data_IF_703067458835
#
_entry.id   IF_703067458835
#
_cell.length_a   1.000
_cell.length_b   1.000
_cell.length_c   1.000
_cell.angle_alpha   90.00
_cell.angle_beta   90.00
_cell.angle_gamma   90.00
#
_symmetry.space_group_name_H-M   'P 1'
#
loop_
_entity.id
_entity.type
_entity.pdbx_description
1 polymer ?
#
# COMPACT_ATOMS: atom_id res chain seq x y z
N UNK A 1 -12.01 -12.83 74.15
CA UNK A 1 -11.53 -11.54 73.79
C UNK A 1 -11.06 -12.69 71.73
N UNK A 2 -12.22 -11.69 71.32
CA UNK A 2 -11.85 -12.28 69.66
C UNK A 2 -11.68 -10.85 69.08
N UNK A 3 -10.02 -11.24 68.32
CA UNK A 3 -9.40 -10.01 67.67
C UNK A 3 -10.06 -10.00 66.21
N UNK A 4 -11.11 -8.97 65.97
CA UNK A 4 -11.30 -8.83 64.50
C UNK A 4 -10.17 -8.11 63.57
N UNK A 5 -9.17 -8.65 62.66
CA UNK A 5 -8.85 -7.83 61.98
C UNK A 5 -9.47 -7.54 60.29
N UNK A 6 -9.75 -6.24 60.75
CA UNK A 6 -9.81 -5.39 59.80
C UNK A 6 -9.15 -5.60 58.67
N UNK A 7 -9.26 -5.97 57.73
CA UNK A 7 -8.42 -6.12 55.86
C UNK A 7 -8.70 -5.60 55.11
N UNK A 8 -7.88 -4.20 55.47
CA UNK A 8 -8.37 -3.58 54.53
C UNK A 8 -7.71 -2.98 53.20
N UNK A 9 -8.47 -3.69 52.27
CA UNK A 9 -8.32 -3.46 50.71
C UNK A 9 -6.97 -2.55 49.70
N UNK A 10 -6.23 -3.18 50.18
CA UNK A 10 -5.17 -1.77 49.10
C UNK A 10 -5.16 -2.11 48.06
N UNK A 11 -6.67 -0.93 47.55
CA UNK A 11 -6.32 0.14 46.37
C UNK A 11 -5.00 0.10 45.69
N UNK A 12 -4.70 -0.83 44.37
CA UNK A 12 -3.61 -0.53 44.03
C UNK A 12 -4.51 0.03 42.40
N UNK A 13 -4.18 1.31 42.79
CA UNK A 13 -3.97 2.70 41.43
C UNK A 13 -2.98 1.60 40.33
N UNK A 14 -3.95 1.29 39.49
CA UNK A 14 -3.06 0.90 38.28
C UNK A 14 -2.63 1.91 37.40
N UNK A 15 -1.40 2.78 37.51
CA UNK A 15 -1.02 3.59 36.24
C UNK A 15 -1.21 2.69 35.22
N UNK A 16 -2.36 3.09 34.75
CA UNK A 16 -2.43 2.46 33.19
C UNK A 16 -1.76 3.39 32.00
N UNK A 17 -0.40 2.64 31.93
CA UNK A 17 0.64 2.95 30.95
C UNK A 17 -0.19 2.60 29.61
N UNK A 18 -0.97 4.10 28.73
CA UNK A 18 -1.64 3.43 27.53
C UNK A 18 -0.02 3.35 26.72
N UNK A 19 0.32 2.10 26.05
CA UNK A 19 0.94 1.77 24.91
C UNK A 19 1.04 3.06 23.95
N UNK A 20 2.01 3.47 23.48
CA UNK A 20 2.37 4.49 22.45
C UNK A 20 1.38 3.87 21.25
N UNK A 21 0.70 5.31 20.79
CA UNK A 21 0.18 4.88 19.21
C UNK A 21 1.14 4.91 18.11
N UNK A 22 0.94 3.76 17.37
CA UNK A 22 1.45 3.76 15.90
C UNK A 22 2.21 4.64 15.52
N UNK A 23 2.06 6.49 15.72
CA UNK A 23 2.71 7.48 15.29
C UNK A 23 4.03 7.71 16.41
N UNK A 24 4.03 7.72 17.88
CA UNK A 24 4.62 7.79 18.45
C UNK A 24 5.58 7.02 18.23
N UNK A 25 5.60 5.52 18.07
CA UNK A 25 5.96 4.46 17.97
C UNK A 25 7.16 4.67 16.77
N UNK A 26 6.89 5.23 15.82
CA UNK A 26 7.61 5.34 14.18
C UNK A 26 8.10 6.63 14.43
N UNK A 27 7.78 7.76 15.54
CA UNK A 27 8.66 8.71 15.52
C UNK A 27 9.82 9.24 16.25
N UNK A 28 10.40 7.96 16.76
CA UNK A 28 11.41 7.30 17.45
C UNK A 28 12.35 7.66 16.55
N UNK A 29 12.24 7.70 15.01
CA UNK A 29 13.24 7.21 14.00
C UNK A 29 13.27 8.20 13.45
N UNK A 30 14.86 8.89 12.93
CA UNK A 30 15.22 10.35 12.89
C UNK A 30 14.54 10.79 11.45
N UNK A 31 15.08 9.66 9.99
CA UNK A 31 13.88 9.92 9.32
C UNK A 31 12.60 10.14 9.20
N UNK A 32 11.88 9.52 9.73
CA UNK A 32 10.26 9.71 10.60
C UNK A 32 10.14 11.23 10.90
N UNK A 33 10.86 11.65 11.61
CA UNK A 33 10.71 12.87 12.14
C UNK A 33 11.30 14.01 11.32
N UNK A 34 11.98 14.07 10.16
CA UNK A 34 12.32 14.38 9.08
C UNK A 34 11.07 14.43 8.28
N UNK A 35 10.78 13.32 7.95
CA UNK A 35 9.67 13.57 7.05
C UNK A 35 8.15 14.16 7.81
N UNK A 36 7.77 13.89 8.97
CA UNK A 36 7.13 14.76 9.55
C UNK A 36 7.57 15.99 9.33
N UNK A 37 8.19 16.45 9.72
CA UNK A 37 8.92 18.15 10.15
C UNK A 37 8.53 19.10 8.36
N UNK A 38 8.74 17.81 7.56
CA UNK A 38 8.76 18.19 6.05
C UNK A 38 7.36 18.21 5.41
N UNK A 39 6.44 17.34 5.91
CA UNK A 39 5.15 16.93 5.52
C UNK A 39 3.93 16.93 6.19
N UNK A 40 3.79 16.91 7.43
CA UNK A 40 2.72 17.16 7.76
C UNK A 40 1.32 18.16 8.23
N UNK A 41 2.09 19.18 8.14
CA UNK A 41 1.44 20.55 7.26
C UNK A 41 0.81 20.27 6.25
N UNK A 42 1.12 19.64 4.97
CA UNK A 42 1.16 19.77 4.16
C UNK A 42 -0.11 18.39 3.53
N UNK A 43 0.26 17.43 4.80
CA UNK A 43 -0.99 16.18 5.03
C UNK A 43 -2.22 16.71 5.50
N UNK A 44 -1.74 17.00 6.70
CA UNK A 44 -3.50 18.17 7.62
C UNK A 44 -3.99 18.94 6.78
N UNK A 45 -3.56 19.54 5.64
CA UNK A 45 -4.14 20.67 5.10
C UNK A 45 -4.82 20.14 4.13
N UNK A 46 -4.18 18.86 3.14
CA UNK A 46 -4.75 18.14 2.34
C UNK A 46 -6.09 17.44 3.16
N UNK A 47 -5.97 17.07 3.80
CA UNK A 47 -7.35 15.98 4.67
C UNK A 47 -8.07 16.75 4.89
N UNK A 48 -7.81 18.08 5.52
CA UNK A 48 -9.36 19.49 5.84
C UNK A 48 -9.72 19.66 4.52
N UNK A 49 -9.06 20.12 3.08
CA UNK A 49 -9.32 20.49 2.25
C UNK A 49 -10.61 19.39 1.55
N UNK A 50 -10.03 18.24 1.87
CA UNK A 50 -10.90 16.78 1.61
C UNK A 50 -11.91 16.64 2.70
N UNK A 51 -12.20 16.90 3.60
CA UNK A 51 -13.19 16.77 5.02
C UNK A 51 -12.91 15.60 5.41
N UNK A 52 -11.74 14.86 5.34
CA UNK A 52 -10.89 13.68 6.42
C UNK A 52 -10.24 14.10 7.43
N UNK A 53 -11.33 13.36 8.48
CA UNK A 53 -10.57 13.65 9.73
C UNK A 53 -9.06 12.35 10.26
N UNK A 54 -8.06 13.19 10.58
CA UNK A 54 -6.55 12.31 10.46
C UNK A 54 -7.03 11.02 11.97
N UNK A 55 -8.57 11.14 12.55
CA UNK A 55 -8.10 10.22 13.12
C UNK A 55 -9.13 9.19 13.23
N UNK A 56 -9.91 8.68 11.60
CA UNK A 56 -10.77 8.26 11.04
C UNK A 56 -10.19 8.38 9.56
N UNK A 57 -9.29 8.15 9.75
CA UNK A 57 -8.21 8.21 7.88
C UNK A 57 -8.40 6.25 7.39
N UNK A 58 -8.94 6.16 6.24
CA UNK A 58 -8.73 4.96 5.39
C UNK A 58 -8.18 5.67 4.08
N UNK A 59 -6.99 4.76 4.14
CA UNK A 59 -6.45 4.96 2.68
C UNK A 59 -6.08 3.78 2.02
N UNK A 60 -6.21 3.82 0.60
CA UNK A 60 -5.91 2.79 -0.69
C UNK A 60 -4.88 3.27 -2.06
N UNK A 61 -4.17 2.41 -2.45
CA UNK A 61 -3.13 2.62 -3.20
C UNK A 61 -3.47 1.94 -5.07
N UNK A 62 -3.14 2.45 -5.61
CA UNK A 62 -3.71 2.44 -7.20
C UNK A 62 -1.58 2.59 -7.58
N UNK A 63 -1.03 1.77 -8.11
CA UNK A 63 0.01 2.06 -8.97
C UNK A 63 -0.34 1.67 -10.54
N UNK A 64 0.31 2.55 -11.67
CA UNK A 64 0.05 2.58 -12.94
C UNK A 64 1.67 2.46 -13.86
N UNK A 65 2.13 1.54 -14.03
CA UNK A 65 3.50 0.74 -14.12
C UNK A 65 3.91 1.74 -15.89
N UNK A 66 2.60 1.89 -16.87
CA UNK A 66 2.98 2.65 -17.84
C UNK A 66 2.91 4.22 -17.64
N UNK A 67 1.69 4.97 -17.02
CA UNK A 67 1.78 5.90 -16.70
C UNK A 67 2.87 6.47 -15.59
N UNK A 68 3.43 5.49 -14.83
CA UNK A 68 4.89 5.56 -13.76
C UNK A 68 4.32 6.84 -12.90
N UNK A 69 3.26 6.22 -11.86
CA UNK A 69 2.39 7.45 -11.13
C UNK A 69 2.09 6.15 -9.99
N UNK A 70 1.56 6.62 -8.57
CA UNK A 70 0.84 5.81 -7.19
C UNK A 70 -0.30 6.98 -7.33
N UNK A 71 -1.36 6.33 -7.30
CA UNK A 71 -2.42 7.32 -6.63
C UNK A 71 -2.68 6.66 -5.42
N UNK A 72 -2.58 8.02 -4.45
CA UNK A 72 -3.46 7.87 -3.39
C UNK A 72 -4.77 8.33 -3.04
N UNK A 73 -5.64 7.17 -2.77
CA UNK A 73 -7.10 7.79 -2.38
C UNK A 73 -7.44 7.47 -1.03
N UNK A 74 -8.18 8.66 -0.29
CA UNK A 74 -8.72 8.37 0.95
C UNK A 74 -9.88 8.62 0.98
N UNK A 75 -10.93 8.15 2.62
CA UNK A 75 -11.48 8.54 3.18
C UNK A 75 -11.89 8.45 4.58
N UNK A 76 -13.13 9.31 5.08
CA UNK A 76 -12.84 8.75 6.46
C UNK A 76 -13.80 7.41 6.62
N UNK A 77 -13.89 6.68 7.94
CA UNK A 77 -14.19 5.30 8.12
C UNK A 77 -15.82 5.21 7.73
N UNK A 78 -16.21 6.97 7.98
CA UNK A 78 -18.12 6.62 8.13
C UNK A 78 -18.39 7.07 6.74
N UNK A 79 -17.61 7.16 5.92
CA UNK A 79 -17.70 7.83 4.58
C UNK A 79 -17.64 6.07 3.45
N UNK A 80 -18.68 6.40 1.96
CA UNK A 80 -18.78 4.93 1.76
C UNK A 80 -18.08 5.16 0.39
N UNK A 81 -17.20 6.12 -0.36
CA UNK A 81 -16.60 6.22 -1.71
C UNK A 81 -15.24 6.60 -1.18
N UNK A 82 -14.33 6.57 -1.89
CA UNK A 82 -12.61 7.03 -1.81
C UNK A 82 -12.55 8.45 -2.63
N UNK A 83 -12.07 9.51 -2.55
CA UNK A 83 -11.53 10.47 -2.85
C UNK A 83 -10.22 10.65 -3.67
N UNK A 84 -9.76 10.80 -4.65
CA UNK A 84 -8.47 10.96 -5.10
C UNK A 84 -7.86 12.44 -4.35
N UNK A 85 -6.41 11.88 -3.25
CA UNK A 85 -6.13 12.60 -2.67
C UNK A 85 -4.71 13.32 -3.31
N UNK A 86 -4.17 12.53 -4.05
CA UNK A 86 -2.90 12.37 -4.63
C UNK A 86 -2.38 11.79 -5.92
N UNK A 87 -1.53 12.31 -6.95
CA UNK A 87 -0.62 10.90 -7.77
C UNK A 87 0.72 11.51 -7.35
N UNK A 88 1.51 10.33 -7.17
CA UNK A 88 2.86 10.55 -6.78
C UNK A 88 3.61 9.74 -8.06
N UNK A 89 4.99 10.92 -8.74
CA UNK A 89 5.01 10.49 -9.68
C UNK A 89 6.47 9.23 -9.50
N UNK A 90 6.57 8.25 -10.08
CA UNK A 90 7.36 6.70 -10.00
C UNK A 90 8.67 7.54 -11.24
N UNK A 91 9.34 8.01 -10.49
CA UNK A 91 10.79 8.11 -11.19
C UNK A 91 11.57 7.52 -11.92
N UNK A 92 11.64 6.10 -11.38
CA UNK A 92 12.89 4.99 -11.74
C UNK A 92 11.34 3.67 -11.48
N UNK A 93 11.25 3.04 -12.53
CA UNK A 93 10.75 1.74 -12.51
C UNK A 93 11.51 0.51 -13.21
N UNK A 94 11.19 -0.23 -13.07
CA UNK A 94 12.15 -1.98 -14.00
C UNK A 94 11.22 -2.27 -14.98
N UNK A 95 11.51 -2.95 -16.06
CA UNK A 95 10.95 -4.04 -16.43
C UNK A 95 10.04 -3.10 -17.36
N UNK A 96 9.03 -3.79 -18.28
CA UNK A 96 7.98 -3.78 -19.32
C UNK A 96 6.45 -4.34 -17.90
N UNK A 97 5.68 -3.55 -18.85
CA UNK A 97 3.97 -4.75 -18.40
C UNK A 97 3.89 -6.01 -18.75
N UNK A 98 3.69 -6.48 -17.61
CA UNK A 98 3.85 -7.75 -17.25
C UNK A 98 4.12 -8.29 -15.73
N UNK A 99 3.72 -9.11 -14.81
CA UNK A 99 3.90 -9.19 -13.63
C UNK A 99 5.17 -10.21 -13.66
N UNK A 100 5.63 -10.03 -12.05
CA UNK A 100 7.02 -10.65 -11.85
C UNK A 100 6.86 -12.44 -11.55
N UNK A 101 7.47 -12.91 -11.97
CA UNK A 101 7.29 -14.05 -12.07
C UNK A 101 8.74 -14.98 -11.98
N UNK A 102 9.53 -14.24 -11.58
CA UNK A 102 11.03 -14.64 -11.02
C UNK A 102 11.54 -13.85 -10.75
N UNK A 103 12.64 -14.57 -9.56
CA UNK A 103 13.80 -13.53 -9.84
C UNK A 103 15.02 -13.05 -10.57
N UNK A 104 15.30 -11.79 -10.60
CA UNK A 104 16.21 -10.60 -11.90
C UNK A 104 15.51 -11.30 -12.90
N UNK A 105 14.37 -11.30 -13.27
CA UNK A 105 13.54 -10.58 -14.28
C UNK A 105 13.84 -9.15 -14.48
N UNK A 106 13.88 -8.16 -13.59
CA UNK A 106 13.67 -6.78 -13.74
C UNK A 106 12.09 -6.35 -13.87
N UNK A 107 11.59 -7.15 -13.22
CA UNK A 107 9.75 -6.84 -13.38
C UNK A 107 9.24 -6.36 -12.02
N UNK A 108 9.01 -4.98 -12.29
CA UNK A 108 7.85 -4.62 -11.03
C UNK A 108 6.36 -5.70 -11.02
N UNK A 109 5.93 -6.55 -9.77
CA UNK A 109 5.02 -7.40 -10.16
C UNK A 109 3.38 -6.48 -10.42
N UNK A 110 2.82 -7.01 -10.58
CA UNK A 110 1.25 -6.83 -11.01
C UNK A 110 0.00 -7.74 -9.97
N UNK A 111 -0.80 -7.14 -9.92
CA UNK A 111 -1.41 -7.89 -9.03
C UNK A 111 -1.97 -6.74 -8.01
N UNK A 112 -2.61 -7.87 -6.81
CA UNK A 112 -3.45 -7.10 -5.90
C UNK A 112 -2.28 -7.34 -4.65
N UNK A 113 -1.88 -6.48 -3.90
CA UNK A 113 -0.92 -6.25 -2.10
C UNK A 113 -1.73 -5.56 -1.33
N UNK A 114 -0.28 -5.80 -0.36
CA UNK A 114 -0.95 -4.48 0.36
C UNK A 114 0.71 -4.28 1.25
N UNK A 115 0.27 -3.21 1.77
CA UNK A 115 1.62 -2.82 2.38
C UNK A 115 2.05 -3.59 3.52
N UNK A 116 3.15 -4.76 3.65
CA UNK A 116 3.50 -5.20 4.99
C UNK A 116 4.29 -4.92 6.00
N UNK A 117 5.49 -3.56 5.76
CA UNK A 117 5.97 -3.23 6.53
C UNK A 117 6.45 -1.72 5.98
N UNK A 118 6.71 -0.84 6.90
CA UNK A 118 7.41 0.49 7.25
C UNK A 118 8.84 0.57 7.27
N UNK A 119 9.65 1.01 6.46
CA UNK A 119 11.08 0.08 6.93
C UNK A 119 11.46 2.08 6.72
N UNK A 120 12.09 2.82 8.43
CA UNK A 120 12.88 3.98 8.25
C UNK A 120 14.56 3.71 7.89
N UNK A 121 14.72 2.61 8.16
CA UNK A 121 16.05 2.35 7.72
C UNK A 121 16.96 2.07 6.07
N UNK A 122 15.79 2.22 5.60
CA UNK A 122 16.01 2.24 4.12
C UNK A 122 17.35 2.66 3.37
N UNK A 123 18.12 1.72 2.57
CA UNK A 123 19.20 2.47 2.12
C UNK A 123 18.95 3.60 0.92
N UNK A 124 17.83 3.27 1.07
CA UNK A 124 17.07 4.38 -0.38
C UNK A 124 16.13 5.26 0.29
N UNK A 125 16.82 6.12 1.64
CA UNK A 125 16.00 6.70 2.47
C UNK A 125 15.08 6.57 2.97
N UNK A 126 13.87 6.19 2.93
CA UNK A 126 12.65 5.41 3.34
C UNK A 126 12.02 4.60 2.07
N UNK A 127 11.50 3.14 2.65
CA UNK A 127 10.71 2.54 1.69
C UNK A 127 9.48 1.54 2.42
N UNK A 128 8.60 1.14 1.70
CA UNK A 128 7.26 0.57 2.34
C UNK A 128 7.23 -0.86 1.67
N UNK A 129 7.44 -1.61 2.22
CA UNK A 129 7.68 -3.61 1.92
C UNK A 129 5.90 -3.71 1.18
N UNK A 130 6.08 -4.24 0.18
CA UNK A 130 4.55 -4.76 -0.07
C UNK A 130 4.58 -6.34 -0.23
N UNK A 131 3.51 -6.96 0.17
CA UNK A 131 3.45 -8.73 0.25
C UNK A 131 3.80 -9.58 -0.81
N UNK A 132 4.76 -8.82 -2.15
CA UNK A 132 5.10 -9.69 -2.68
C UNK A 132 6.25 -10.84 -2.15
N UNK A 133 6.28 -12.09 -2.90
CA UNK A 133 5.36 -12.88 -3.28
C UNK A 133 3.86 -13.15 -2.66
N UNK A 134 2.70 -12.94 -3.16
CA UNK A 134 1.81 -13.43 -2.75
C UNK A 134 1.34 -14.92 -2.94
N UNK A 135 0.23 -15.35 -2.88
CA UNK A 135 -0.46 -16.49 -2.89
C UNK A 135 -0.92 -16.35 -4.88
N UNK A 136 -1.19 -15.63 -5.29
CA UNK A 136 -1.06 -15.65 -6.64
C UNK A 136 0.40 -15.78 -7.36
N UNK A 137 1.33 -14.77 -6.57
CA UNK A 137 2.68 -14.92 -7.00
C UNK A 137 3.64 -16.28 -7.50
N UNK A 138 2.89 -16.86 -5.66
CA UNK A 138 3.68 -18.14 -5.38
C UNK A 138 3.17 -19.37 -6.51
N UNK A 139 1.97 -19.72 -6.95
CA UNK A 139 1.10 -20.55 -7.96
C UNK A 139 1.54 -19.89 -9.38
N UNK A 140 1.56 -19.06 -9.45
CA UNK A 140 1.96 -18.66 -11.07
C UNK A 140 3.51 -18.16 -11.63
N UNK A 141 4.12 -17.82 -10.88
CA UNK A 141 5.87 -17.71 -10.90
C UNK A 141 6.52 -19.17 -10.40
N UNK A 142 7.85 -18.85 -11.02
CA UNK A 142 8.87 -19.94 -10.58
C UNK A 142 9.34 -20.23 -9.42
N UNK A 143 8.42 -21.24 -8.63
CA UNK A 143 8.59 -22.28 -7.98
C UNK A 143 10.03 -22.00 -7.44
N UNK A 144 10.22 -21.85 -6.28
CA UNK A 144 11.95 -21.60 -5.52
C UNK A 144 12.81 -20.19 -5.91
N UNK A 145 11.72 -19.42 -7.38
CA UNK A 145 12.84 -18.44 -7.22
C UNK A 145 12.12 -16.82 -7.81
N UNK A 146 11.85 -16.51 -7.16
CA UNK A 146 10.54 -16.04 -6.77
C UNK A 146 11.06 -15.13 -7.06
N UNK A 147 12.38 -14.79 -5.52
CA UNK A 147 12.80 -13.54 -5.70
C UNK A 147 11.84 -12.84 -4.24
N UNK A 148 11.76 -12.16 -3.70
CA UNK A 148 11.32 -11.43 -2.60
C UNK A 148 11.97 -9.80 -2.55
N UNK A 149 11.25 -8.96 -1.25
CA UNK A 149 11.88 -7.29 -1.12
C UNK A 149 10.96 -6.77 -2.12
N UNK A 150 10.16 -6.23 -2.57
CA UNK A 150 9.33 -5.67 -3.42
C UNK A 150 8.89 -4.61 -2.66
N UNK A 151 9.35 -3.04 -2.98
CA UNK A 151 9.27 -1.73 -1.80
C UNK A 151 8.89 -0.80 -3.09
N UNK A 152 7.82 0.13 -2.19
CA UNK A 152 8.18 1.19 -2.81
C UNK A 152 9.20 2.32 -1.73
N UNK A 153 10.07 3.26 -2.79
CA UNK A 153 10.78 3.52 -1.69
C UNK A 153 11.68 4.63 -2.74
N UNK A 154 12.40 5.90 -1.89
CA UNK A 154 13.10 7.01 -2.11
C UNK A 154 14.28 7.13 -3.24
N UNK A 155 15.49 7.65 -3.49
CA UNK A 155 16.38 7.74 -4.42
C UNK A 155 16.04 7.18 -5.91
N UNK A 156 15.11 7.72 -6.53
CA UNK A 156 14.79 7.05 -8.17
C UNK A 156 15.65 6.52 -8.90
N UNK A 157 16.11 5.40 -8.10
CA UNK A 157 16.70 4.20 -8.53
C UNK A 157 16.07 2.57 -8.30
N UNK A 158 15.90 1.74 -9.85
CA UNK A 158 15.30 0.51 -9.62
C UNK A 158 15.74 -0.33 -9.94
N UNK A 159 15.93 -1.51 -9.19
CA UNK A 159 16.01 -3.38 -9.67
C UNK A 159 14.68 -4.23 -9.34
N UNK A 160 13.82 -3.50 -9.62
CA UNK A 160 12.32 -4.45 -9.74
C UNK A 160 11.61 -3.84 -8.43
N UNK A 161 11.93 -2.36 -8.02
CA UNK A 161 11.13 -1.68 -7.37
C UNK A 161 9.87 -0.37 -7.70
N UNK A 162 9.22 0.11 -6.80
CA UNK A 162 8.79 1.59 -7.45
C UNK A 162 9.39 2.91 -6.85
N UNK A 163 10.35 3.31 -7.46
CA UNK A 163 10.89 4.22 -6.80
C UNK A 163 10.90 6.11 -7.18
N UNK A 164 10.07 6.51 -6.54
CA UNK A 164 9.65 7.60 -6.34
C UNK A 164 10.92 8.46 -5.39
N UNK A 165 10.70 9.84 -5.55
CA UNK A 165 11.68 10.96 -4.86
C UNK A 165 11.57 11.06 -3.54
N UNK A 166 12.57 11.22 -2.77
CA UNK A 166 13.11 11.68 -1.59
C UNK A 166 12.08 12.27 -0.85
N UNK A 167 11.34 13.46 -1.74
CA UNK A 167 10.08 14.38 -1.33
C UNK A 167 9.46 13.67 -1.06
N UNK A 168 9.02 13.07 -2.20
CA UNK A 168 7.28 12.13 -2.44
C UNK A 168 7.56 10.49 -1.67
N UNK A 169 8.59 9.76 -1.24
CA UNK A 169 8.42 9.12 -0.25
C UNK A 169 8.56 9.57 1.20
N UNK A 170 8.95 10.65 1.37
CA UNK A 170 8.10 11.43 2.66
C UNK A 170 6.99 11.30 2.85
N UNK A 171 6.27 11.87 2.14
CA UNK A 171 5.22 12.58 1.93
C UNK A 171 3.93 11.27 2.15
N UNK A 172 4.11 10.12 1.21
CA UNK A 172 3.53 8.97 1.23
C UNK A 172 3.88 8.10 1.99
N UNK A 173 5.09 8.28 2.90
CA UNK A 173 5.15 7.40 4.39
C UNK A 173 4.44 8.00 5.52
N UNK A 174 4.44 9.49 5.60
CA UNK A 174 3.22 10.30 7.12
C UNK A 174 2.02 9.48 6.57
N UNK A 175 1.60 9.41 4.95
CA UNK A 175 0.35 9.38 5.37
C UNK A 175 -0.18 7.66 5.48
N UNK A 176 0.89 7.04 5.13
CA UNK A 176 0.51 5.38 5.62
C UNK A 176 0.73 5.14 7.07
N UNK A 177 1.73 6.35 8.34
CA UNK A 177 1.71 6.40 9.01
C UNK A 177 0.44 6.44 9.88
N UNK A 178 -0.03 7.71 9.66
CA UNK A 178 -1.34 8.59 9.99
C UNK A 178 -2.81 7.09 9.44
N UNK A 179 -2.63 6.69 8.26
CA UNK A 179 -3.55 5.78 8.18
C UNK A 179 -3.41 4.57 9.77
N UNK A 180 -2.55 3.53 9.46
CA UNK A 180 -2.02 2.87 10.98
C UNK A 180 -2.52 3.35 11.78
N UNK A 181 -2.05 4.94 11.90
CA UNK A 181 -2.49 5.15 13.80
C UNK A 181 -3.88 5.46 13.62
N UNK A 182 -4.39 5.90 12.48
CA UNK A 182 -6.22 5.76 12.84
C UNK A 182 -6.87 4.36 12.82
N UNK A 183 -6.21 3.15 13.05
CA UNK A 183 -6.06 2.09 13.23
C UNK A 183 -6.57 1.42 11.91
N UNK A 184 -6.11 1.58 10.90
CA UNK A 184 -6.46 0.86 9.31
C UNK A 184 -4.84 -0.38 9.68
N UNK A 185 -5.61 -1.48 9.63
CA UNK A 185 -4.30 -2.62 9.99
C UNK A 185 -4.10 -3.31 8.46
N UNK A 186 -4.97 -2.72 7.53
CA UNK A 186 -4.00 -3.17 6.04
C UNK A 186 -4.16 -1.82 5.22
N UNK A 187 -2.77 -1.48 4.63
CA UNK A 187 -3.02 -0.63 3.47
C UNK A 187 -3.48 -1.22 1.94
N UNK A 188 -4.33 -1.97 1.10
CA UNK A 188 -4.44 -1.96 -0.02
C UNK A 188 -3.57 -1.73 -1.31
N UNK A 189 -3.28 -1.69 -2.32
CA UNK A 189 -2.37 -1.41 -3.33
C UNK A 189 -2.44 -2.18 -4.05
N UNK A 190 -3.00 -1.80 -5.55
CA UNK A 190 -2.80 -2.81 -6.69
C UNK A 190 -2.10 -1.90 -7.88
N UNK A 191 -0.95 -3.11 -8.26
CA UNK A 191 -0.07 -2.76 -9.11
C UNK A 191 -0.76 -2.92 -10.52
N UNK A 192 -1.23 -2.14 -11.87
CA UNK A 192 -2.08 -2.10 -13.08
C UNK A 192 -0.33 -2.31 -13.57
N UNK A 193 -0.76 -2.63 -14.89
CA UNK A 193 0.47 -2.46 -16.20
C UNK A 193 0.35 -1.23 -16.81
N UNK A 194 -1.35 -0.60 -16.77
CA UNK A 194 -1.56 0.49 -17.14
C UNK A 194 -3.06 1.02 -16.63
N UNK A 195 -3.17 2.44 -17.13
CA UNK A 195 -4.65 2.74 -17.12
C UNK A 195 -5.80 1.80 -17.42
N UNK A 196 -6.23 1.12 -17.34
CA UNK A 196 -6.74 -0.26 -17.85
C UNK A 196 -8.45 0.61 -18.48
N UNK A 197 -8.65 1.58 -19.10
CA UNK A 197 -9.58 2.34 -19.59
C UNK A 197 -9.92 1.09 -21.18
N UNK A 198 -11.25 1.07 -21.68
CA UNK A 198 -11.18 -0.32 -22.57
C UNK A 198 -10.61 -0.13 -24.13
N UNK A 199 -9.62 1.56 -24.31
CA UNK A 199 -8.90 1.18 -25.33
C UNK A 199 -7.29 0.99 -24.54
N UNK A 200 -6.86 1.23 -23.88
CA UNK A 200 -5.71 0.64 -23.41
C UNK A 200 -5.51 -0.69 -23.02
N UNK A 201 -7.15 -1.46 -22.57
CA UNK A 201 -6.65 -2.74 -22.49
C UNK A 201 -7.01 -2.97 -23.60
N UNK A 202 -7.54 -3.26 -24.66
CA UNK A 202 -7.77 -4.45 -25.97
C UNK A 202 -6.43 -4.02 -26.58
N UNK A 203 -5.69 -2.74 -26.54
CA UNK A 203 -4.50 -2.39 -26.97
C UNK A 203 -3.39 -2.83 -26.36
N UNK A 204 -3.40 -3.31 -25.22
CA UNK A 204 -2.22 -4.41 -24.24
C UNK A 204 -2.84 -5.86 -24.85
N UNK A 205 -4.10 -6.05 -25.06
CA UNK A 205 -4.05 -7.49 -24.99
C UNK A 205 -4.13 -8.11 -26.25
N UNK A 206 -4.13 -7.38 -27.21
CA UNK A 206 -3.57 -7.53 -28.70
C UNK A 206 -2.60 -7.26 -29.31
N UNK A 207 -1.74 -6.71 -28.74
CA UNK A 207 -0.27 -6.53 -28.44
C UNK A 207 0.70 -7.83 -28.17
N UNK A 208 0.28 -7.84 -26.79
CA UNK A 208 0.52 -9.03 -25.81
C UNK A 208 -0.24 -10.69 -26.51
N UNK A 209 -1.14 -10.45 -27.13
CA UNK A 209 -2.29 -12.19 -27.58
C UNK A 209 -1.27 -12.90 -27.40
N UNK A 210 -0.19 -13.27 -27.49
CA UNK A 210 0.18 -14.61 -26.75
C UNK A 210 1.11 -14.97 -25.96
N UNK A 211 1.06 -14.13 -24.55
CA UNK A 211 0.92 -13.92 -23.35
C UNK A 211 0.05 -14.30 -22.70
N UNK A 212 -0.40 -15.71 -22.53
CA UNK A 212 -1.54 -15.70 -21.81
C UNK A 212 -1.78 -15.59 -20.26
N UNK A 213 -0.86 -15.92 -19.45
CA UNK A 213 -1.06 -15.65 -18.20
C UNK A 213 -1.06 -14.13 -18.17
N UNK A 214 -0.24 -13.34 -18.98
CA UNK A 214 -0.55 -11.54 -18.60
C UNK A 214 -1.67 -11.57 -18.77
N UNK A 215 -2.31 -11.99 -20.13
CA UNK A 215 -3.51 -11.14 -20.52
C UNK A 215 -5.00 -12.21 -19.54
N UNK A 216 -4.41 -13.19 -18.66
CA UNK A 216 -5.58 -13.78 -17.66
C UNK A 216 -5.06 -12.85 -16.53
N UNK A 217 -4.37 -12.08 -15.97
CA UNK A 217 -4.17 -11.41 -14.93
C UNK A 217 -4.66 -10.18 -15.27
N UNK A 218 -4.68 -9.59 -16.16
CA UNK A 218 -4.97 -8.26 -16.94
C UNK A 218 -6.52 -8.17 -17.10
N UNK A 219 -7.19 -9.33 -17.17
CA UNK A 219 -8.66 -9.56 -17.43
C UNK A 219 -9.17 -9.57 -15.39
N UNK A 220 -8.55 -10.10 -14.26
CA UNK A 220 -8.74 -9.72 -13.41
C UNK A 220 -8.65 -8.41 -12.88
N UNK A 221 -7.49 -7.71 -13.32
CA UNK A 221 -7.50 -5.87 -13.47
C UNK A 221 -8.29 -5.26 -13.75
N UNK A 222 -8.67 -5.90 -15.27
CA UNK A 222 -9.39 -4.76 -15.56
C UNK A 222 -10.78 -4.37 -15.30
N UNK A 223 -11.41 -5.80 -14.30
CA UNK A 223 -12.52 -5.82 -13.53
C UNK A 223 -12.47 -4.93 -12.57
N UNK A 224 -11.33 -5.22 -12.33
CA UNK A 224 -10.92 -4.49 -10.99
C UNK A 224 -11.45 -2.63 -10.54
N UNK A 225 -10.56 -2.96 -12.01
CA UNK A 225 -10.30 -1.55 -12.49
C UNK A 225 -11.54 -0.55 -12.64
N UNK A 226 -12.35 -1.05 -13.47
CA UNK A 226 -13.90 -1.17 -13.63
C UNK A 226 -14.93 -0.96 -12.51
N UNK A 227 -15.01 -1.69 -11.86
CA UNK A 227 -15.42 -1.46 -10.59
C UNK A 227 -15.02 0.00 -9.82
N UNK A 228 -13.64 0.14 -9.38
CA UNK A 228 -13.26 0.78 -8.70
C UNK A 228 -13.43 2.61 -9.26
N UNK A 229 -13.15 2.63 -10.91
CA UNK A 229 -13.94 3.71 -11.89
C UNK A 229 -15.46 4.06 -11.10
N UNK A 230 -16.30 3.41 -10.85
CA UNK A 230 -17.74 3.64 -10.74
C UNK A 230 -17.68 4.10 -9.85
N UNK A 231 -17.75 2.77 -8.69
CA UNK A 231 -17.76 2.79 -7.57
C UNK A 231 -16.65 3.63 -6.02
N UNK A 232 -16.00 3.97 -7.12
CA UNK A 232 -14.94 4.38 -6.20
C UNK A 232 -14.80 3.93 -4.75
N UNK A 233 -15.08 2.81 -4.56
CA UNK A 233 -14.69 1.81 -3.58
C UNK A 233 -13.56 0.46 -3.96
N UNK A 234 -12.65 0.25 -3.33
CA UNK A 234 -11.92 -1.20 -3.74
C UNK A 234 -12.69 -2.20 -3.86
N UNK A 235 -12.71 -3.12 -4.82
CA UNK A 235 -13.19 -4.15 -4.75
C UNK A 235 -12.91 -5.54 -3.94
N UNK A 236 -13.41 -6.04 -3.80
CA UNK A 236 -13.03 -6.94 -2.33
C UNK A 236 -12.61 -8.58 -3.45
N UNK A 237 -11.20 -8.80 -3.31
CA UNK A 237 -10.59 -9.55 -4.53
C UNK A 237 -10.28 -11.18 -3.65
N UNK A 238 -10.37 -12.39 -3.74
CA UNK A 238 -10.32 -13.45 -3.58
C UNK A 238 -9.42 -14.31 -4.25
N UNK A 239 -8.09 -14.95 -3.80
CA UNK A 239 -7.16 -15.98 -4.38
C UNK A 239 -7.79 -17.46 -4.75
N UNK A 240 -7.83 -17.54 -6.06
CA UNK A 240 -8.18 -18.78 -6.27
C UNK A 240 -7.03 -19.61 -6.78
N UNK A 241 -7.23 -21.08 -6.18
CA UNK A 241 -6.38 -22.31 -6.14
C UNK A 241 -5.59 -22.30 -7.32
N UNK A 242 -5.87 -21.38 -8.64
CA UNK A 242 -4.79 -21.68 -10.13
C UNK A 242 -4.38 -20.53 -10.23
N UNK A 243 -4.26 -19.57 -9.29
CA UNK A 243 -3.76 -18.69 -8.86
C UNK A 243 -4.11 -17.56 -9.36
N UNK A 244 -5.56 -17.39 -10.03
CA UNK A 244 -6.42 -16.57 -10.81
C UNK A 244 -7.02 -15.59 -9.67
N UNK A 245 -7.85 -14.43 -9.48
CA UNK A 245 -8.63 -13.68 -8.92
C UNK A 245 -10.31 -13.95 -8.96
N UNK A 246 -10.71 -14.02 -8.22
CA UNK A 246 -12.09 -13.30 -8.17
C UNK A 246 -12.23 -12.29 -7.61
N UNK A 247 -12.98 -11.14 -8.60
CA UNK A 247 -13.46 -10.07 -8.08
C UNK A 247 -14.41 -9.27 -7.76
N UNK A 248 -15.13 -9.05 -6.67
CA UNK A 248 -16.23 -8.94 -6.55
C UNK A 248 -16.52 -7.12 -6.56
#
# INVERSE_FOLDING_TARGET
MKLLIFLFPLLFLGLEMNAPSFREEQMAFTRVREAYAAKEKTVVKTLAEHSISRDSLRIYLRAFKTEKKIELWAKNTSDSVFALIKEFPICEISGEVGPKRRYRDLQVPEGFYHISDLNPFSKYYLSMQINYPNASDSIRGVKGRLGNFIFIHGECVSSGCLAITNDKIKELFVWCIEAYNSGQTQIDLTIYPARLNDKTYSGLTNRYRKYKDEISLWADLKKSYDLFETAKVPPTVTFLPDGTHEVH
#
